data_IF_297764910610
#
_entry.id   IF_297764910610
#
_cell.length_a   1.000
_cell.length_b   1.000
_cell.length_c   1.000
_cell.angle_alpha   90.00
_cell.angle_beta   90.00
_cell.angle_gamma   90.00
#
_symmetry.space_group_name_H-M   'P 1'
#
loop_
_entity.id
_entity.type
_entity.pdbx_description
1 polymer ?
#
# COMPACT_ATOMS: atom_id res chain seq x y z
N UNK A 1 -4.91 38.94 10.91
CA UNK A 1 -5.44 38.16 10.17
C UNK A 1 -5.35 38.65 8.70
N UNK A 2 -4.07 38.05 8.07
CA UNK A 2 -3.79 38.42 6.69
C UNK A 2 -4.75 37.06 5.82
N UNK A 3 -5.50 37.99 4.85
CA UNK A 3 -6.40 36.77 4.35
C UNK A 3 -5.60 36.28 3.09
N UNK A 4 -5.78 34.92 2.71
CA UNK A 4 -5.30 34.54 1.64
C UNK A 4 -6.72 34.20 0.98
N UNK A 5 -6.94 34.76 -0.22
CA UNK A 5 -7.62 34.61 -1.33
C UNK A 5 -7.72 33.53 -1.79
N UNK A 6 -8.35 32.05 -1.31
CA UNK A 6 -8.55 31.31 -2.36
C UNK A 6 -9.22 31.88 -3.79
N UNK A 7 -8.49 31.27 -4.85
CA UNK A 7 -9.33 31.96 -6.11
C UNK A 7 -10.13 30.57 -6.87
N UNK A 8 -11.19 30.78 -6.40
CA UNK A 8 -12.27 29.61 -6.76
C UNK A 8 -12.60 29.86 -8.16
N UNK A 9 -12.35 30.56 -8.84
CA UNK A 9 -12.54 30.65 -10.28
C UNK A 9 -11.21 30.17 -11.10
N UNK A 10 -10.25 29.53 -9.92
CA UNK A 10 -8.85 28.66 -10.96
C UNK A 10 -9.21 27.27 -10.47
N UNK A 11 -10.37 26.77 -9.77
CA UNK A 11 -10.38 25.50 -9.06
C UNK A 11 -10.62 24.13 -10.37
N UNK A 12 -9.72 23.44 -10.48
CA UNK A 12 -9.94 22.44 -11.66
C UNK A 12 -10.02 20.84 -11.06
N UNK A 13 -10.40 20.22 -11.57
CA UNK A 13 -10.28 18.65 -11.40
C UNK A 13 -9.71 17.80 -12.39
N UNK A 14 -9.05 17.15 -11.61
CA UNK A 14 -7.44 15.81 -12.12
C UNK A 14 -7.84 14.71 -12.01
N UNK A 15 -8.41 13.96 -12.56
CA UNK A 15 -8.64 12.51 -12.30
C UNK A 15 -9.74 12.63 -11.08
N UNK A 16 -10.71 13.06 -11.40
CA UNK A 16 -11.83 13.08 -10.36
C UNK A 16 -11.34 13.86 -9.12
N UNK A 17 -10.20 14.18 -9.04
CA UNK A 17 -9.89 15.60 -7.60
C UNK A 17 -9.85 16.92 -7.80
N UNK A 18 -10.46 17.35 -7.20
CA UNK A 18 -10.90 19.04 -6.88
C UNK A 18 -9.53 19.55 -6.63
N UNK A 19 -9.03 20.61 -7.35
CA UNK A 19 -7.20 21.21 -7.01
C UNK A 19 -8.17 22.51 -6.43
N UNK A 20 -8.02 23.39 -5.36
CA UNK A 20 -7.94 24.70 -5.73
C UNK A 20 -6.57 25.44 -5.34
N UNK A 21 -6.33 26.65 -6.26
CA UNK A 21 -5.25 27.54 -6.25
C UNK A 21 -5.38 28.40 -5.29
N UNK A 22 -3.90 28.62 -4.58
CA UNK A 22 -4.02 29.73 -3.26
C UNK A 22 -2.65 30.75 -3.59
N UNK A 23 -2.29 31.98 -3.63
CA UNK A 23 -1.31 32.49 -4.22
C UNK A 23 -0.64 33.21 -3.10
N UNK A 24 -0.12 33.35 -2.81
CA UNK A 24 0.67 33.43 -1.61
C UNK A 24 1.84 34.75 -1.93
N UNK A 25 1.85 35.82 -1.66
CA UNK A 25 3.08 37.20 -2.24
C UNK A 25 4.14 36.72 -0.93
N UNK A 26 5.11 35.64 -1.33
CA UNK A 26 6.77 36.09 -0.61
C UNK A 26 7.30 37.17 -0.44
N UNK A 27 7.10 38.23 -1.12
CA UNK A 27 7.81 39.67 -0.97
C UNK A 27 6.48 40.72 -0.22
N UNK A 28 5.56 40.31 0.48
CA UNK A 28 5.09 41.10 0.86
C UNK A 28 4.79 40.04 2.78
N UNK A 29 5.07 39.33 2.26
CA UNK A 29 4.85 38.34 3.55
C UNK A 29 6.32 37.00 3.24
N UNK A 30 7.26 37.12 4.57
CA UNK A 30 8.06 36.18 4.08
C UNK A 30 8.18 34.80 4.45
N UNK A 31 8.61 33.64 3.65
CA UNK A 31 8.75 32.61 3.82
C UNK A 31 8.63 32.06 5.67
N UNK A 32 9.69 33.12 6.04
CA UNK A 32 10.11 32.44 7.40
C UNK A 32 9.37 33.10 8.55
N UNK A 33 8.15 33.85 8.44
CA UNK A 33 7.18 34.50 9.07
C UNK A 33 5.87 34.14 9.02
N UNK A 34 5.86 33.12 7.55
CA UNK A 34 4.53 32.46 7.31
C UNK A 34 4.86 30.94 7.66
N UNK A 35 6.09 30.54 7.89
CA UNK A 35 6.29 29.42 8.39
C UNK A 35 6.55 28.96 10.03
N UNK A 36 6.63 30.39 10.82
CA UNK A 36 6.29 30.64 12.24
C UNK A 36 4.67 30.48 12.62
N UNK A 37 4.29 30.54 11.89
CA UNK A 37 2.43 30.74 11.83
C UNK A 37 1.25 30.49 10.47
N UNK A 38 1.99 28.81 10.06
CA UNK A 38 1.06 28.45 8.94
C UNK A 38 -0.35 28.38 9.28
N UNK A 39 -0.89 29.21 8.24
CA UNK A 39 -2.73 29.02 7.54
C UNK A 39 -3.36 27.80 8.28
N UNK A 40 -4.55 27.98 8.99
CA UNK A 40 -5.05 26.97 9.60
C UNK A 40 -5.29 25.86 8.74
N UNK A 41 -5.80 26.31 7.48
CA UNK A 41 -6.18 24.62 6.51
C UNK A 41 -4.59 23.95 5.82
N UNK A 42 -3.29 24.44 6.22
CA UNK A 42 -2.01 24.13 6.03
C UNK A 42 -2.11 23.00 6.81
N UNK A 43 -2.55 23.47 8.59
CA UNK A 43 -2.24 22.55 9.63
C UNK A 43 -3.45 21.66 9.59
N UNK A 44 -4.14 22.29 9.08
CA UNK A 44 -5.34 21.28 9.01
C UNK A 44 -5.14 19.81 8.12
N UNK A 45 -4.95 18.66 8.64
CA UNK A 45 -5.31 17.52 7.83
C UNK A 45 -6.39 17.33 7.08
N UNK A 46 -6.65 17.89 6.18
CA UNK A 46 -8.12 17.46 5.12
C UNK A 46 -7.73 16.09 5.64
N UNK A 47 -8.79 15.48 5.93
CA UNK A 47 -9.36 14.26 6.11
C UNK A 47 -9.93 13.65 4.80
N UNK A 48 -8.24 13.06 4.34
CA UNK A 48 -8.13 12.49 3.40
C UNK A 48 -8.20 11.50 2.97
N UNK A 49 -9.54 11.30 3.15
CA UNK A 49 -10.57 10.00 3.22
C UNK A 49 -10.11 9.35 4.62
N UNK A 50 -10.91 9.04 5.30
CA UNK A 50 -10.53 8.07 6.53
C UNK A 50 -9.81 6.72 6.65
N UNK A 51 -8.39 6.75 5.75
CA UNK A 51 -7.79 5.70 5.31
C UNK A 51 -6.53 5.67 6.91
N UNK A 52 -7.05 4.04 7.47
CA UNK A 52 -5.77 4.13 8.03
C UNK A 52 -4.47 3.71 7.80
N UNK A 53 -3.52 5.16 8.59
CA UNK A 53 -1.67 5.25 8.12
C UNK A 53 -1.57 4.12 8.95
N UNK A 54 -0.26 3.16 8.16
CA UNK A 54 0.36 2.68 9.28
C UNK A 54 2.03 2.61 9.27
N UNK A 55 2.72 1.92 10.45
CA UNK A 55 3.80 1.86 10.40
C UNK A 55 4.76 0.82 9.40
N UNK A 56 5.92 0.79 8.70
CA UNK A 56 6.24 -0.22 8.45
C UNK A 56 6.13 -1.75 9.07
N UNK A 57 6.26 -1.77 10.19
CA UNK A 57 6.51 -2.80 11.10
C UNK A 57 4.59 -3.34 10.80
N UNK A 58 3.72 -2.45 10.83
CA UNK A 58 1.97 -3.07 10.87
C UNK A 58 2.15 -3.75 9.65
N UNK A 59 2.10 -2.47 8.73
CA UNK A 59 2.03 -3.08 7.63
C UNK A 59 3.00 -4.43 6.92
N UNK A 60 3.87 -4.25 7.53
CA UNK A 60 4.83 -6.11 7.36
C UNK A 60 3.79 -7.27 7.47
N UNK A 61 3.77 -6.76 9.28
CA UNK A 61 2.46 -8.00 9.44
C UNK A 61 1.30 -8.08 9.34
N UNK A 62 0.53 -6.73 8.43
CA UNK A 62 -0.83 -7.01 7.89
C UNK A 62 -0.55 -7.31 6.65
N UNK A 63 0.61 -6.93 6.09
CA UNK A 63 0.93 -8.30 4.73
C UNK A 63 1.23 -9.60 4.67
N UNK A 64 1.93 -10.24 5.89
CA UNK A 64 2.26 -11.58 6.47
C UNK A 64 0.67 -11.91 6.56
N UNK A 65 0.02 -11.44 6.83
CA UNK A 65 -1.74 -12.13 7.56
C UNK A 65 -2.51 -12.12 5.87
N UNK A 66 -2.40 -11.14 4.89
CA UNK A 66 -3.04 -11.06 4.09
C UNK A 66 -2.71 -12.52 3.00
N UNK A 67 -1.17 -12.66 3.34
CA UNK A 67 -1.18 -14.00 2.40
C UNK A 67 -1.33 -14.96 2.80
N UNK A 68 -1.38 -15.29 3.86
CA UNK A 68 -1.81 -16.69 4.98
C UNK A 68 -3.15 -16.71 4.89
N UNK A 69 -3.80 -15.71 4.52
CA UNK A 69 -5.61 -15.26 4.46
C UNK A 69 -6.17 -15.32 2.97
N UNK A 70 -5.36 -15.25 2.53
CA UNK A 70 -5.32 -14.94 1.01
C UNK A 70 -6.43 -15.69 0.19
N UNK A 71 -6.61 -16.97 0.53
CA UNK A 71 -7.78 -18.32 0.23
C UNK A 71 -8.79 -18.31 0.35
N UNK A 72 -8.93 -17.60 1.65
CA UNK A 72 -10.01 -17.53 3.02
C UNK A 72 -10.44 -15.47 2.73
N UNK A 73 -11.40 -15.84 1.78
CA UNK A 73 -11.99 -14.44 2.13
C UNK A 73 -12.63 -13.56 3.15
N UNK A 74 -13.19 -14.16 4.04
CA UNK A 74 -14.04 -14.05 5.05
C UNK A 74 -12.77 -13.43 6.23
N UNK A 75 -11.82 -13.95 6.42
CA UNK A 75 -10.50 -13.78 6.99
C UNK A 75 -9.71 -12.83 6.72
N UNK A 76 -9.36 -12.82 5.01
CA UNK A 76 -9.15 -11.67 4.55
C UNK A 76 -9.97 -10.68 3.96
N UNK A 77 -10.89 -10.30 4.54
CA UNK A 77 -11.91 -8.84 4.65
C UNK A 77 -11.73 -8.13 6.00
N UNK A 78 -11.27 -9.05 7.24
CA UNK A 78 -11.01 -8.24 8.30
C UNK A 78 -9.37 -7.96 8.00
N UNK A 79 -8.70 -7.99 7.14
CA UNK A 79 -7.44 -7.53 7.39
C UNK A 79 -7.51 -6.13 6.96
N UNK A 80 -6.75 -5.46 7.67
CA UNK A 80 -6.71 -3.84 8.05
C UNK A 80 -6.18 -2.89 6.94
N UNK A 81 -5.28 -3.73 5.86
CA UNK A 81 -5.22 -2.93 5.06
C UNK A 81 -6.07 -3.23 3.74
N UNK A 82 -7.19 -3.34 3.49
CA UNK A 82 -7.98 -3.14 3.38
C UNK A 82 -8.80 -1.69 2.81
N UNK A 83 -8.82 -1.32 4.19
CA UNK A 83 -8.84 0.31 4.21
C UNK A 83 -7.82 1.17 4.47
N UNK A 84 -6.77 0.48 3.73
CA UNK A 84 -5.67 1.40 3.20
C UNK A 84 -6.13 2.50 2.18
N UNK A 85 -5.30 3.37 1.57
CA UNK A 85 -5.24 4.07 0.73
C UNK A 85 -4.79 3.44 -0.45
N UNK A 86 -3.94 2.44 -0.61
CA UNK A 86 -3.35 1.27 -1.15
C UNK A 86 -4.38 0.40 -2.07
N UNK A 87 -5.49 0.30 -1.47
CA UNK A 87 -6.81 -0.63 -1.93
C UNK A 87 -7.71 0.20 -2.26
N UNK A 88 -8.07 2.10 -1.50
CA UNK A 88 -9.18 2.56 -2.30
C UNK A 88 -8.82 3.11 -3.14
N UNK A 89 -7.46 3.19 -3.92
CA UNK A 89 -6.93 4.21 -5.18
C UNK A 89 -7.05 3.17 -6.50
N UNK A 90 -7.74 2.04 -5.92
CA UNK A 90 -7.72 0.85 -7.15
C UNK A 90 -9.08 0.14 -7.34
N UNK A 91 -9.98 0.47 -6.36
CA UNK A 91 -11.58 0.01 -6.18
C UNK A 91 -12.33 0.90 -5.42
N UNK A 92 -13.66 0.88 -6.02
CA UNK A 92 -14.99 1.25 -4.74
C UNK A 92 -15.08 0.34 -3.81
N UNK A 93 -15.40 0.84 -2.53
CA UNK A 93 -15.58 -0.13 -1.67
C UNK A 93 -16.19 -1.26 -2.37
N UNK A 94 -17.14 -1.88 -2.60
CA UNK A 94 -18.03 -2.94 -3.29
C UNK A 94 -16.84 -4.18 -3.64
N UNK A 95 -15.50 -3.45 -4.06
CA UNK A 95 -15.09 -4.37 -4.96
C UNK A 95 -13.64 -4.47 -4.07
N UNK A 96 -13.43 -4.01 -3.16
CA UNK A 96 -11.75 -3.95 -1.86
C UNK A 96 -11.19 -5.35 -2.30
N UNK A 97 -12.25 -6.10 -1.56
CA UNK A 97 -11.59 -7.43 -1.43
C UNK A 97 -10.69 -7.86 -2.68
N UNK A 98 -11.76 -8.20 -4.03
CA UNK A 98 -11.13 -8.76 -5.16
C UNK A 98 -10.10 -7.89 -5.70
N UNK A 99 -9.76 -6.58 -5.36
CA UNK A 99 -8.85 -5.97 -5.58
C UNK A 99 -7.70 -6.00 -5.06
N UNK A 100 -7.52 -6.44 -3.65
CA UNK A 100 -6.30 -6.29 -2.62
C UNK A 100 -5.94 -7.64 -2.87
N UNK A 101 -6.99 -8.74 -3.24
CA UNK A 101 -6.50 -10.57 -3.91
C UNK A 101 -5.21 -10.04 -4.99
N UNK A 102 -6.24 -9.47 -5.75
CA UNK A 102 -5.59 -9.53 -7.77
C UNK A 102 -4.32 -8.46 -6.92
N UNK A 103 -4.38 -7.00 -6.30
CA UNK A 103 -2.62 -6.70 -6.01
C UNK A 103 -1.91 -7.44 -5.44
N UNK A 104 -2.25 -8.31 -4.46
CA UNK A 104 -1.32 -9.46 -4.00
C UNK A 104 -0.81 -10.42 -4.87
N UNK A 105 -1.57 -10.90 -5.69
CA UNK A 105 -1.62 -12.19 -6.73
C UNK A 105 -0.31 -11.21 -7.64
N UNK A 106 -0.88 -9.98 -8.09
CA UNK A 106 0.41 -9.11 -9.34
C UNK A 106 1.14 -9.06 -8.41
N UNK A 107 1.07 -8.29 -7.07
CA UNK A 107 2.73 -8.20 -6.72
C UNK A 107 3.77 -9.27 -6.67
N UNK A 108 2.88 -10.57 -6.35
CA UNK A 108 3.94 -12.08 -5.91
C UNK A 108 4.32 -12.31 -7.46
N UNK A 109 3.80 -12.43 -8.59
CA UNK A 109 4.08 -12.19 -10.06
C UNK A 109 5.15 -11.76 -10.45
N UNK A 110 5.25 -10.27 -10.08
CA UNK A 110 6.40 -9.22 -9.91
C UNK A 110 7.67 -10.03 -9.31
N UNK A 111 7.67 -10.62 -8.86
CA UNK A 111 8.99 -11.43 -8.21
C UNK A 111 9.40 -12.23 -9.50
N UNK A 112 8.92 -12.74 -9.90
CA UNK A 112 9.20 -13.66 -11.44
C UNK A 112 9.93 -13.12 -12.40
N UNK A 113 10.07 -11.78 -12.49
CA UNK A 113 10.81 -11.08 -13.29
C UNK A 113 11.92 -11.01 -12.63
N UNK A 114 12.64 -11.65 -11.84
CA UNK A 114 14.15 -11.62 -11.91
C UNK A 114 14.75 -12.94 -10.68
N UNK A 115 15.52 -13.37 -11.84
CA UNK A 115 16.03 -14.80 -11.57
C UNK A 115 16.30 -15.36 -10.02
N UNK A 116 16.85 -14.04 -9.58
CA UNK A 116 17.44 -13.98 -7.98
C UNK A 116 15.76 -14.42 -7.26
N UNK A 117 14.58 -13.51 -7.59
CA UNK A 117 13.46 -13.71 -6.80
C UNK A 117 12.65 -14.75 -7.36
N UNK A 118 13.12 -15.14 -8.43
CA UNK A 118 12.25 -16.64 -8.99
C UNK A 118 11.53 -17.42 -8.16
N UNK A 119 12.61 -17.87 -6.93
CA UNK A 119 12.75 -18.93 -5.68
C UNK A 119 11.69 -18.58 -4.75
N UNK A 120 11.46 -17.27 -4.60
CA UNK A 120 10.40 -16.36 -3.20
C UNK A 120 9.12 -16.40 -4.27
N UNK A 121 8.89 -16.14 -5.23
CA UNK A 121 8.00 -16.39 -5.81
C UNK A 121 7.15 -18.10 -5.79
N UNK A 122 7.97 -19.04 -6.35
CA UNK A 122 7.62 -20.39 -5.97
C UNK A 122 7.29 -20.52 -4.75
N UNK A 123 7.72 -20.30 -3.52
CA UNK A 123 7.36 -20.30 -2.25
C UNK A 123 6.77 -19.51 -1.98
N UNK A 124 6.25 -18.71 -2.49
CA UNK A 124 4.81 -17.89 -2.02
C UNK A 124 3.79 -18.69 -2.77
N UNK A 125 3.65 -18.62 -4.14
CA UNK A 125 2.94 -19.64 -4.75
C UNK A 125 2.41 -21.03 -3.86
N UNK A 126 3.21 -21.91 -3.42
CA UNK A 126 2.82 -23.30 -3.19
C UNK A 126 2.96 -23.44 -1.74
N UNK A 127 2.67 -22.03 -1.26
CA UNK A 127 2.26 -22.20 0.29
C UNK A 127 0.66 -21.04 0.72
N UNK A 128 1.01 -20.32 -0.32
CA UNK A 128 -0.62 -19.06 0.08
C UNK A 128 -1.33 -19.36 -1.05
N UNK A 129 -0.97 -18.77 -2.21
CA UNK A 129 -1.65 -18.57 -3.27
C UNK A 129 -2.47 -20.68 -4.29
N UNK A 130 -1.15 -20.74 -4.38
CA UNK A 130 -1.96 -21.98 -4.93
C UNK A 130 -1.27 -23.32 -3.67
N UNK A 131 -1.76 -23.25 -2.74
CA UNK A 131 -1.30 -23.96 -1.21
C UNK A 131 -1.07 -25.45 -1.30
N UNK A 132 0.22 -25.89 -1.29
CA UNK A 132 -0.52 -27.39 -1.02
C UNK A 132 -0.56 -27.70 0.53
N UNK A 133 -0.44 -28.79 0.58
CA UNK A 133 -1.43 -29.56 1.46
C UNK A 133 -0.17 -29.52 2.97
N UNK A 134 1.04 -29.22 2.68
CA UNK A 134 1.43 -28.84 3.83
C UNK A 134 2.96 -27.81 3.20
N UNK A 135 3.94 -27.41 4.10
CA UNK A 135 4.74 -26.76 3.47
C UNK A 135 6.07 -28.00 3.69
N UNK A 136 6.28 -28.99 4.15
CA UNK A 136 6.64 -30.12 3.48
C UNK A 136 6.53 -30.72 2.44
N UNK A 137 5.15 -30.59 1.86
CA UNK A 137 4.93 -31.21 0.65
C UNK A 137 5.41 -30.01 -0.40
N UNK A 138 5.10 -28.74 0.21
CA UNK A 138 5.58 -27.27 -0.84
C UNK A 138 7.37 -27.67 -1.33
N UNK A 139 8.05 -27.88 -0.54
CA UNK A 139 9.09 -27.98 -0.12
C UNK A 139 9.38 -29.02 -1.04
N UNK A 140 8.97 -30.35 -1.03
CA UNK A 140 8.94 -31.45 -2.46
C UNK A 140 8.56 -31.13 -3.84
N UNK A 141 7.82 -30.51 -3.60
CA UNK A 141 7.11 -30.05 -5.21
C UNK A 141 8.65 -29.38 -5.59
N UNK A 142 9.45 -28.48 -4.53
CA UNK A 142 9.54 -27.31 -5.12
C UNK A 142 11.70 -28.36 -5.19
N UNK A 143 11.70 -29.37 -4.90
CA UNK A 143 12.72 -29.89 -4.58
C UNK A 143 13.96 -29.32 -3.64
N UNK A 144 13.28 -28.96 -2.56
CA UNK A 144 14.45 -28.32 -1.76
C UNK A 144 14.00 -28.25 -0.04
N UNK A 145 14.72 -28.25 0.87
CA UNK A 145 14.41 -28.79 2.35
C UNK A 145 13.36 -27.75 2.99
N UNK A 146 12.72 -28.10 4.00
CA UNK A 146 11.97 -27.24 4.10
C UNK A 146 12.40 -26.19 5.36
N UNK A 147 14.10 -26.46 5.20
CA UNK A 147 14.60 -25.26 5.86
C UNK A 147 14.72 -24.00 5.07
N UNK A 148 14.89 -24.69 3.69
CA UNK A 148 15.31 -23.26 2.82
C UNK A 148 13.75 -22.52 2.09
N UNK A 149 13.15 -23.56 1.88
CA UNK A 149 11.45 -22.51 1.76
C UNK A 149 11.42 -21.57 2.97
N UNK A 150 11.28 -22.18 3.92
CA UNK A 150 11.30 -21.23 5.01
C UNK A 150 11.45 -19.73 4.77
N UNK A 151 13.17 -20.33 4.33
CA UNK A 151 14.17 -18.80 4.12
C UNK A 151 13.37 -18.20 2.87
N UNK A 152 12.90 -18.66 1.86
CA UNK A 152 12.31 -18.23 0.58
C UNK A 152 11.21 -17.11 0.92
N UNK A 153 10.28 -18.25 1.99
CA UNK A 153 8.94 -17.62 2.13
C UNK A 153 9.27 -16.20 2.72
N UNK A 154 10.62 -15.96 4.15
CA UNK A 154 10.63 -14.87 4.80
C UNK A 154 11.27 -14.17 3.59
N UNK A 155 12.18 -13.93 2.58
CA UNK A 155 12.45 -13.39 2.07
C UNK A 155 11.41 -12.99 0.41
N UNK A 156 10.56 -13.33 0.27
CA UNK A 156 9.58 -12.94 -0.33
C UNK A 156 8.34 -12.41 0.26
N UNK A 157 7.85 -12.90 1.30
CA UNK A 157 7.17 -12.03 2.07
C UNK A 157 8.15 -10.26 2.51
N UNK A 158 9.22 -10.28 2.47
CA UNK A 158 9.73 -8.88 2.45
C UNK A 158 9.87 -8.48 1.23
N UNK A 159 10.24 -8.77 0.20
CA UNK A 159 9.99 -8.55 -1.21
C UNK A 159 9.03 -7.71 -1.61
N UNK A 160 7.58 -8.26 -1.40
CA UNK A 160 6.34 -8.28 -1.66
C UNK A 160 5.83 -6.99 -0.53
N UNK A 161 6.61 -7.44 0.43
CA UNK A 161 6.44 -5.83 1.54
C UNK A 161 6.74 -4.43 0.97
N UNK A 162 8.38 -4.77 0.44
CA UNK A 162 8.52 -3.91 0.25
C UNK A 162 8.06 -3.00 -1.22
N UNK A 163 7.54 -3.53 -2.00
CA UNK A 163 7.17 -3.37 -3.53
C UNK A 163 5.11 -2.90 -3.26
N UNK A 164 4.92 -3.13 -2.25
CA UNK A 164 3.05 -2.56 -1.44
C UNK A 164 3.34 -1.42 -0.91
N UNK A 165 4.68 -1.65 -0.15
CA UNK A 165 5.17 -0.28 0.99
C UNK A 165 5.49 1.05 -0.40
N UNK A 166 6.32 0.99 -0.56
CA UNK A 166 6.40 1.68 -1.96
C UNK A 166 5.48 2.38 -2.99
N UNK A 167 4.55 1.52 -3.05
CA UNK A 167 3.10 1.79 -3.55
C UNK A 167 2.22 2.50 -2.93
N UNK A 168 2.48 1.88 -1.58
CA UNK A 168 1.54 3.01 -0.42
C UNK A 168 2.08 4.17 -0.38
N UNK A 169 3.56 4.84 -0.23
CA UNK A 169 4.07 5.81 0.18
C UNK A 169 3.94 6.49 -1.22
N UNK A 170 4.00 6.29 -2.31
CA UNK A 170 4.26 6.69 -3.62
C UNK A 170 2.23 7.30 -3.69
N UNK A 171 1.43 6.66 -2.49
CA UNK A 171 -0.07 7.02 -3.19
C UNK A 171 -0.45 7.91 -1.81
N UNK A 172 0.89 8.73 -1.16
CA UNK A 172 0.57 9.67 -0.20
C UNK A 172 0.80 10.84 -0.96
N UNK A 173 1.08 11.52 -1.76
CA UNK A 173 1.39 12.29 -3.04
C UNK A 173 0.34 11.94 -4.21
#
# INVERSE_FOLDING_TARGET
FHYQPRLTDTDFTVSGRNYGMYIHNFRSYPLSEWLAQPPEWVLAVHPSQDHVSFSKSEFTIAVKQALQDFSHPEALSQNPLLNSRLVARHSPASDRLVAFQSLLQQTVELLQRSHRETKFYHALIHTYLHPAKSQEQAAEILDISIGSLRRHLKAGIIAVTEILWDHQINAQG
#
